data_IF_746959638150
#
_entry.id   IF_746959638150
#
_cell.length_a   1.000
_cell.length_b   1.000
_cell.length_c   1.000
_cell.angle_alpha   90.00
_cell.angle_beta   90.00
_cell.angle_gamma   90.00
#
_symmetry.space_group_name_H-M   'P 1'
#
loop_
_entity.id
_entity.type
_entity.pdbx_description
1 polymer ?
#
# COMPACT_ATOMS: atom_id res chain seq x y z
N UNK A 1 -27.16 -28.25 57.91
CA UNK A 1 -25.71 -28.45 57.69
C UNK A 1 -26.01 -29.78 57.51
N UNK A 2 -25.87 -30.14 55.91
CA UNK A 2 -25.13 -30.90 55.37
C UNK A 2 -24.90 -30.78 53.47
N UNK A 3 -23.90 -30.59 53.52
CA UNK A 3 -23.29 -29.99 51.93
C UNK A 3 -23.50 -31.48 50.77
N UNK A 4 -24.39 -31.16 49.92
CA UNK A 4 -24.12 -31.92 48.76
C UNK A 4 -23.46 -31.25 47.40
N UNK A 5 -21.91 -31.82 47.73
CA UNK A 5 -21.04 -31.21 46.30
C UNK A 5 -21.66 -32.02 44.87
N UNK A 6 -21.75 -31.09 44.41
CA UNK A 6 -22.13 -31.83 42.61
C UNK A 6 -20.92 -32.46 41.86
N UNK A 7 -20.66 -33.86 42.24
CA UNK A 7 -19.84 -34.57 41.56
C UNK A 7 -19.84 -34.47 40.02
N UNK A 8 -19.32 -33.23 39.32
CA UNK A 8 -19.26 -33.23 37.75
C UNK A 8 -18.25 -34.39 37.54
N UNK A 9 -18.49 -35.28 37.24
CA UNK A 9 -18.04 -36.58 36.35
C UNK A 9 -16.91 -35.59 35.34
N UNK A 10 -15.85 -36.01 35.51
CA UNK A 10 -14.27 -35.84 34.51
C UNK A 10 -14.70 -36.08 33.31
N UNK A 11 -15.52 -37.19 32.86
CA UNK A 11 -15.62 -37.29 31.15
C UNK A 11 -16.23 -36.32 30.64
N UNK A 12 -17.22 -35.46 31.20
CA UNK A 12 -17.57 -34.49 30.54
C UNK A 12 -17.04 -33.33 29.90
N UNK A 13 -15.67 -33.20 30.71
CA UNK A 13 -15.31 -31.71 30.77
C UNK A 13 -14.55 -32.10 29.66
N UNK A 14 -14.05 -33.49 29.31
CA UNK A 14 -12.92 -33.58 28.35
C UNK A 14 -13.42 -33.70 27.08
N UNK A 15 -15.21 -33.71 26.86
CA UNK A 15 -15.51 -33.55 25.63
C UNK A 15 -15.54 -32.23 25.15
N UNK A 16 -16.28 -31.49 26.10
CA UNK A 16 -16.25 -29.93 25.94
C UNK A 16 -15.46 -29.39 25.47
N UNK A 17 -14.26 -29.47 26.03
CA UNK A 17 -12.97 -28.78 25.87
C UNK A 17 -12.37 -29.16 24.08
N UNK A 18 -13.00 -30.35 23.47
CA UNK A 18 -12.34 -30.86 21.80
C UNK A 18 -13.18 -30.04 21.34
N UNK A 19 -14.51 -29.95 21.76
CA UNK A 19 -15.47 -29.50 20.43
C UNK A 19 -15.01 -27.22 20.53
N UNK A 20 -14.74 -27.08 21.52
CA UNK A 20 -14.45 -25.94 21.87
C UNK A 20 -12.47 -25.57 21.03
N UNK A 21 -12.09 -26.30 20.72
CA UNK A 21 -10.46 -26.10 20.35
C UNK A 21 -10.67 -26.10 18.91
N UNK A 22 -11.63 -26.98 18.14
CA UNK A 22 -11.64 -27.09 16.70
C UNK A 22 -12.53 -25.97 15.65
N UNK A 23 -13.97 -25.16 16.87
CA UNK A 23 -14.49 -24.08 16.41
C UNK A 23 -13.41 -23.03 16.26
N UNK A 24 -12.05 -22.92 17.33
CA UNK A 24 -11.17 -21.69 17.57
C UNK A 24 -10.29 -22.12 16.38
N UNK A 25 -9.84 -23.24 15.71
CA UNK A 25 -8.99 -23.03 14.34
C UNK A 25 -9.57 -22.75 13.54
N UNK A 26 -10.98 -23.14 13.32
CA UNK A 26 -11.39 -22.53 11.96
C UNK A 26 -11.68 -21.12 11.82
N UNK A 27 -11.56 -20.52 13.05
CA UNK A 27 -12.00 -18.97 12.66
C UNK A 27 -10.53 -18.50 12.82
N UNK A 28 -9.51 -19.13 13.12
CA UNK A 28 -7.56 -18.20 12.83
C UNK A 28 -7.62 -18.84 11.76
N UNK A 29 -7.72 -19.90 11.12
CA UNK A 29 -7.71 -20.68 9.51
C UNK A 29 -8.20 -19.23 8.73
N UNK A 30 -9.17 -19.08 8.67
CA UNK A 30 -10.26 -17.82 7.36
C UNK A 30 -9.59 -16.12 7.99
N UNK A 31 -9.01 -16.01 8.72
CA UNK A 31 -8.60 -14.79 9.27
C UNK A 31 -7.06 -14.73 8.68
N UNK A 32 -6.20 -15.66 8.80
CA UNK A 32 -4.86 -16.05 8.43
C UNK A 32 -4.57 -15.97 6.90
N UNK A 33 -5.94 -16.55 6.38
CA UNK A 33 -6.28 -16.51 4.60
C UNK A 33 -6.08 -15.40 3.87
N UNK A 34 -7.09 -14.22 4.62
CA UNK A 34 -6.88 -12.84 4.30
C UNK A 34 -5.65 -12.13 3.91
N UNK A 35 -5.02 -12.81 4.66
CA UNK A 35 -3.94 -11.51 4.97
C UNK A 35 -2.69 -12.28 3.69
N UNK A 36 -3.11 -13.20 2.41
CA UNK A 36 -1.83 -13.60 2.21
C UNK A 36 -1.83 -13.74 0.27
N UNK A 37 -2.62 -12.88 0.14
CA UNK A 37 -2.67 -12.24 -1.57
C UNK A 37 -2.63 -10.99 -1.06
N UNK A 38 -1.31 -10.47 -1.54
CA UNK A 38 -2.06 -8.67 -2.11
C UNK A 38 -2.63 -8.39 -3.17
N UNK A 39 -4.11 -8.39 -2.90
CA UNK A 39 -4.61 -7.98 -4.07
C UNK A 39 -4.64 -6.66 -4.15
N UNK A 40 -3.79 -6.29 -5.25
CA UNK A 40 -3.01 -4.98 -5.64
C UNK A 40 -4.38 -4.30 -6.64
N UNK A 41 -4.80 -3.68 -6.31
CA UNK A 41 -6.09 -2.93 -6.53
C UNK A 41 -5.40 -2.29 -8.07
N UNK A 42 -6.14 -2.12 -9.41
CA UNK A 42 -5.90 -0.71 -10.24
C UNK A 42 -6.32 0.66 -9.78
N UNK A 43 -5.31 1.55 -10.12
CA UNK A 43 -6.21 2.46 -9.54
C UNK A 43 -7.71 3.19 -10.03
N UNK A 44 -8.31 3.11 -11.14
CA UNK A 44 -10.02 2.70 -11.30
C UNK A 44 -10.48 2.25 -10.12
N UNK A 45 -10.32 1.16 -9.33
CA UNK A 45 -10.16 0.40 -8.50
C UNK A 45 -10.21 0.80 -7.35
N UNK A 46 -9.11 2.05 -6.89
CA UNK A 46 -8.73 2.41 -6.21
C UNK A 46 -10.10 4.19 -5.88
N UNK A 47 -10.50 4.76 -6.60
CA UNK A 47 -10.89 6.30 -6.60
C UNK A 47 -12.48 5.65 -6.69
N UNK A 48 -12.55 4.34 -7.02
CA UNK A 48 -14.18 3.90 -6.26
C UNK A 48 -14.53 3.59 -5.06
N UNK A 49 -12.97 3.29 -4.65
CA UNK A 49 -13.61 2.56 -3.27
C UNK A 49 -13.04 4.12 -2.28
N UNK A 50 -13.06 3.69 -0.96
CA UNK A 50 -12.88 5.17 0.56
C UNK A 50 -11.37 4.52 0.62
N UNK A 51 -10.40 5.86 0.25
CA UNK A 51 -9.36 5.52 0.46
C UNK A 51 -9.05 6.59 1.99
N UNK A 52 -8.69 5.47 2.53
CA UNK A 52 -8.69 6.03 3.93
C UNK A 52 -6.99 6.65 4.47
N UNK A 53 -6.14 6.56 3.76
CA UNK A 53 -4.80 7.31 3.75
C UNK A 53 -3.76 7.05 2.70
N UNK A 54 -2.86 7.75 2.66
CA UNK A 54 -2.05 7.56 1.22
C UNK A 54 -0.44 7.83 2.23
N UNK A 55 0.43 7.06 1.61
CA UNK A 55 1.79 7.40 1.94
C UNK A 55 2.76 7.48 0.66
N UNK A 56 3.15 8.63 0.99
CA UNK A 56 4.08 9.12 -0.08
C UNK A 56 5.80 9.22 0.40
N UNK A 57 6.32 8.49 -0.45
CA UNK A 57 7.78 7.99 -0.40
C UNK A 57 8.61 9.11 -1.25
N UNK A 58 9.52 9.90 -0.65
CA UNK A 58 10.04 10.53 -1.86
C UNK A 58 11.67 9.92 -1.52
N UNK A 59 12.21 9.51 -2.94
CA UNK A 59 13.26 8.74 -2.66
C UNK A 59 14.45 9.12 -4.16
N UNK A 60 15.54 8.74 -3.96
CA UNK A 60 16.34 8.71 -5.24
C UNK A 60 16.09 7.10 -5.99
N UNK A 61 15.54 7.17 -6.82
CA UNK A 61 14.96 5.93 -7.96
C UNK A 61 16.46 4.91 -8.30
N UNK A 62 16.24 3.61 -7.33
CA UNK A 62 17.30 2.96 -7.85
C UNK A 62 16.75 1.66 -7.77
N UNK A 63 17.11 0.37 -8.18
CA UNK A 63 16.47 -1.02 -8.01
C UNK A 63 16.39 -1.60 -6.62
N UNK A 64 17.34 -0.58 -5.38
CA UNK A 64 17.52 -1.01 -4.09
C UNK A 64 17.41 0.20 -3.34
N UNK A 65 16.32 0.53 -3.36
CA UNK A 65 16.40 2.17 -2.52
C UNK A 65 17.28 2.18 -1.31
N UNK A 66 17.82 2.77 -0.30
CA UNK A 66 17.94 3.10 0.73
C UNK A 66 17.72 3.61 1.96
N UNK A 67 16.54 4.39 1.82
CA UNK A 67 15.91 4.77 2.31
C UNK A 67 15.10 6.21 1.43
N UNK A 68 13.66 6.64 2.38
CA UNK A 68 12.85 7.32 1.64
C UNK A 68 12.56 8.60 2.45
N UNK A 69 12.44 10.00 2.35
CA UNK A 69 11.19 10.69 3.19
C UNK A 69 10.01 9.81 3.34
N UNK A 70 9.30 9.76 4.25
CA UNK A 70 7.54 9.16 4.43
C UNK A 70 6.62 10.18 4.66
N UNK A 71 6.32 10.84 4.07
CA UNK A 71 4.86 11.36 4.59
C UNK A 71 3.63 10.92 4.74
N UNK A 72 2.81 10.58 5.44
CA UNK A 72 1.37 9.98 6.01
C UNK A 72 0.62 11.06 5.46
N UNK A 73 -0.89 10.44 4.34
CA UNK A 73 -1.68 11.80 4.30
C UNK A 73 -2.56 10.89 5.11
N UNK A 74 -3.84 11.89 5.72
CA UNK A 74 -5.21 11.11 6.11
C UNK A 74 -6.09 12.32 5.85
N UNK A 75 -6.02 13.26 5.25
CA UNK A 75 -7.04 14.42 5.43
C UNK A 75 -7.95 14.31 3.92
N UNK A 76 -9.33 14.52 4.74
CA UNK A 76 -10.27 13.96 4.03
C UNK A 76 -10.18 15.08 2.89
N UNK A 77 -9.58 16.33 2.97
CA UNK A 77 -9.75 17.04 1.83
C UNK A 77 -8.92 16.58 0.37
N UNK A 78 -7.69 16.39 0.86
CA UNK A 78 -6.72 16.35 0.21
C UNK A 78 -6.77 14.75 -0.66
N UNK A 79 -6.93 13.82 0.24
CA UNK A 79 -6.61 12.44 -0.53
C UNK A 79 -7.89 12.60 -1.82
N UNK A 80 -9.26 12.93 -1.90
CA UNK A 80 -9.66 12.97 -3.01
C UNK A 80 -8.93 13.78 -4.20
N UNK A 81 -8.12 14.59 -3.47
CA UNK A 81 -7.56 15.65 -5.07
C UNK A 81 -6.62 14.62 -5.51
N UNK A 82 -5.75 14.27 -4.56
CA UNK A 82 -4.72 13.18 -4.89
C UNK A 82 -4.81 11.86 -5.85
N UNK A 83 -6.23 10.84 -5.49
CA UNK A 83 -6.42 10.38 -6.49
C UNK A 83 -6.98 10.89 -7.80
N UNK A 84 -7.59 11.89 -7.51
CA UNK A 84 -8.17 12.76 -9.12
C UNK A 84 -6.76 12.91 -9.53
N UNK A 85 -6.09 13.18 -9.48
CA UNK A 85 -4.76 13.96 -10.08
C UNK A 85 -4.45 12.56 -10.90
N UNK A 86 -4.29 11.52 -10.26
CA UNK A 86 -3.94 10.11 -11.13
C UNK A 86 -4.61 9.62 -12.31
N UNK A 87 -6.09 9.58 -12.18
CA UNK A 87 -7.34 9.87 -12.96
C UNK A 87 -7.21 10.60 -14.31
N UNK A 88 -6.88 11.63 -14.15
CA UNK A 88 -7.14 12.63 -14.60
C UNK A 88 -5.29 13.15 -15.32
N UNK A 89 -4.48 12.00 -14.95
CA UNK A 89 -3.15 12.40 -15.45
C UNK A 89 -3.16 12.15 -17.00
N UNK A 90 -2.40 13.07 -17.74
CA UNK A 90 -2.21 12.66 -19.59
C UNK A 90 -1.05 11.97 -19.04
N UNK A 91 -1.16 10.82 -19.72
CA UNK A 91 -0.79 9.55 -20.32
C UNK A 91 -0.01 9.06 -21.16
N UNK A 92 1.34 8.70 -21.99
CA UNK A 92 1.51 8.83 -23.02
C UNK A 92 2.71 7.24 -23.23
N UNK A 93 2.59 6.13 -23.51
CA UNK A 93 3.31 5.01 -23.52
C UNK A 93 4.94 5.71 -23.41
N UNK A 94 5.50 5.13 -22.45
CA UNK A 94 7.29 5.76 -22.44
C UNK A 94 7.61 4.61 -23.21
N UNK A 95 8.20 5.24 -23.89
CA UNK A 95 9.25 4.08 -24.95
C UNK A 95 11.03 4.33 -24.60
N UNK A 96 11.01 4.94 -23.46
CA UNK A 96 12.58 4.50 -22.92
C UNK A 96 13.22 3.65 -22.26
N UNK A 97 14.77 3.58 -21.94
CA UNK A 97 14.72 2.00 -21.15
C UNK A 97 14.60 2.68 -19.45
N UNK A 98 14.09 1.45 -18.30
CA UNK A 98 13.94 1.68 -17.43
C UNK A 98 15.72 1.94 -16.42
N UNK A 99 16.70 1.74 -17.06
CA UNK A 99 17.93 1.92 -16.66
C UNK A 99 18.32 3.97 -16.76
N UNK A 100 17.88 4.36 -17.44
CA UNK A 100 17.71 5.90 -18.04
C UNK A 100 17.01 6.53 -16.72
N UNK A 101 16.77 5.92 -15.87
CA UNK A 101 15.67 6.70 -14.89
C UNK A 101 16.23 6.55 -13.44
N UNK A 102 17.82 5.55 -13.20
CA UNK A 102 18.18 5.06 -12.07
C UNK A 102 19.13 6.72 -11.82
N UNK A 103 19.42 6.83 -10.16
CA UNK A 103 19.56 8.14 -9.72
C UNK A 103 19.02 9.37 -9.99
N UNK A 104 17.33 9.03 -10.41
CA UNK A 104 16.50 10.37 -10.46
C UNK A 104 15.41 10.72 -9.18
N UNK A 105 15.41 11.63 -9.03
CA UNK A 105 14.34 11.74 -8.12
C UNK A 105 13.35 10.91 -8.63
N UNK A 106 12.56 10.58 -7.24
CA UNK A 106 11.33 9.54 -7.31
C UNK A 106 10.02 9.82 -6.15
N UNK A 107 8.95 9.61 -6.72
CA UNK A 107 7.85 9.70 -5.16
C UNK A 107 7.35 8.39 -5.48
N UNK A 108 7.37 7.54 -4.75
CA UNK A 108 6.18 6.45 -4.52
C UNK A 108 5.45 6.63 -3.80
N UNK A 109 3.70 6.43 -4.26
CA UNK A 109 2.90 6.66 -3.84
C UNK A 109 2.17 5.19 -3.19
N UNK A 110 1.42 4.80 -1.52
CA UNK A 110 0.46 3.99 -1.31
C UNK A 110 -0.79 4.32 -0.64
N UNK A 111 -1.72 4.00 -1.60
CA UNK A 111 -2.69 3.79 -1.34
C UNK A 111 -3.37 2.99 -0.49
N UNK A 112 -4.17 3.63 0.79
CA UNK A 112 -4.77 2.74 1.63
C UNK A 112 -6.50 2.80 1.42
N UNK A 113 -6.51 1.52 1.07
CA UNK A 113 -8.11 1.34 1.11
C UNK A 113 -9.24 0.69 1.95
N UNK A 114 -10.12 0.85 2.59
CA UNK A 114 -11.21 -0.01 3.50
C UNK A 114 -11.01 -1.29 3.19
N UNK A 115 -10.84 -1.84 4.57
CA UNK A 115 -10.25 -3.57 4.33
C UNK A 115 -8.85 -3.99 4.37
N UNK A 116 -7.99 -3.11 4.37
CA UNK A 116 -6.57 -2.87 4.47
C UNK A 116 -5.65 -3.43 2.82
N UNK A 117 -6.11 -3.30 2.05
CA UNK A 117 -6.01 -3.26 0.90
C UNK A 117 -5.02 -2.51 0.01
N UNK A 118 -4.41 -2.29 -0.65
CA UNK A 118 -3.51 -1.10 -1.08
C UNK A 118 -3.25 -0.60 -2.40
N UNK A 119 -2.83 0.15 -3.25
CA UNK A 119 -2.23 0.48 -4.28
C UNK A 119 -1.00 1.14 -4.77
N UNK A 120 0.31 0.82 -5.35
CA UNK A 120 1.22 1.31 -5.10
C UNK A 120 1.52 2.24 -6.72
N UNK A 121 2.02 3.41 -6.86
CA UNK A 121 2.18 3.87 -7.74
C UNK A 121 3.16 4.68 -7.97
N UNK A 122 4.22 4.63 -8.39
CA UNK A 122 5.54 5.58 -8.90
C UNK A 122 5.81 6.10 -9.99
N UNK A 123 6.66 7.63 -9.29
CA UNK A 123 6.65 8.93 -10.16
C UNK A 123 8.06 8.52 -10.44
N UNK A 124 8.38 8.76 -11.70
CA UNK A 124 10.15 8.69 -11.46
C UNK A 124 10.57 10.37 -12.27
N UNK A 125 11.22 10.97 -11.71
CA UNK A 125 10.90 12.74 -12.13
C UNK A 125 11.87 12.46 -13.48
N UNK A 126 11.92 12.93 -14.84
CA UNK A 126 12.83 13.56 -15.80
C UNK A 126 12.94 15.01 -15.68
N UNK A 127 12.22 15.77 -15.40
CA UNK A 127 11.97 16.96 -15.14
C UNK A 127 11.08 17.39 -13.97
N UNK A 128 11.01 18.79 -13.76
CA UNK A 128 10.04 19.41 -12.86
C UNK A 128 8.61 19.16 -13.45
N UNK A 129 7.87 19.15 -14.55
CA UNK A 129 6.77 18.85 -15.28
C UNK A 129 6.91 17.52 -15.92
N UNK A 130 7.95 16.74 -15.86
CA UNK A 130 8.26 15.55 -16.69
C UNK A 130 8.47 14.34 -16.38
N UNK A 131 8.05 13.63 -15.97
CA UNK A 131 7.44 12.19 -15.14
C UNK A 131 7.62 11.16 -16.01
N UNK A 132 7.94 9.63 -15.27
CA UNK A 132 7.47 8.76 -15.79
C UNK A 132 6.95 7.57 -14.76
N UNK A 133 5.91 7.23 -14.88
CA UNK A 133 4.79 6.93 -14.01
C UNK A 133 4.74 4.96 -14.08
N UNK A 134 4.70 4.54 -13.60
CA UNK A 134 5.07 3.16 -13.52
C UNK A 134 3.51 2.62 -12.28
N UNK A 135 2.40 2.21 -12.91
CA UNK A 135 1.66 1.60 -12.50
C UNK A 135 1.01 0.11 -12.38
N UNK A 136 -0.24 0.31 -11.17
CA UNK A 136 -0.05 -0.95 -10.66
C UNK A 136 -0.43 -2.41 -11.90
N UNK A 137 -0.77 -2.40 -12.39
CA UNK A 137 -0.61 -3.26 -13.78
C UNK A 137 0.42 -3.51 -14.50
N UNK A 138 1.69 -2.86 -14.09
CA UNK A 138 2.88 -3.05 -14.62
C UNK A 138 3.21 -2.43 -16.17
N UNK A 139 2.15 -1.30 -16.54
CA UNK A 139 2.46 -0.33 -17.46
C UNK A 139 3.13 0.41 -17.45
N UNK A 140 3.91 1.51 -17.90
CA UNK A 140 4.84 2.59 -17.76
C UNK A 140 4.32 3.50 -18.44
N UNK A 141 3.91 4.62 -18.05
CA UNK A 141 4.03 5.82 -18.61
C UNK A 141 4.83 7.26 -18.79
N UNK A 142 5.03 8.17 -20.16
CA UNK A 142 5.38 9.16 -19.84
C UNK A 142 3.97 10.62 -19.47
N UNK A 143 4.31 11.05 -18.30
CA UNK A 143 3.35 12.23 -17.96
C UNK A 143 4.21 13.73 -18.35
N UNK A 144 3.38 14.60 -18.31
CA UNK A 144 3.74 16.13 -18.46
C UNK A 144 3.55 16.46 -17.09
N UNK A 145 2.51 15.90 -16.22
CA UNK A 145 2.53 16.58 -15.07
C UNK A 145 3.18 15.97 -13.99
N UNK A 146 4.31 16.58 -13.75
CA UNK A 146 4.81 16.86 -12.20
C UNK A 146 4.93 17.45 -11.22
N UNK A 147 5.77 17.50 -10.67
CA UNK A 147 5.71 18.93 -9.22
C UNK A 147 7.14 19.29 -9.12
N UNK A 148 6.85 20.67 -8.52
CA UNK A 148 8.88 21.11 -7.80
C UNK A 148 9.14 20.00 -6.74
N UNK A 149 10.38 20.22 -7.12
CA UNK A 149 11.21 19.15 -6.34
C UNK A 149 11.02 19.61 -4.92
N UNK A 150 11.17 18.36 -4.10
CA UNK A 150 11.44 18.09 -2.65
C UNK A 150 10.68 18.68 -1.42
N UNK A 151 9.70 18.07 -0.86
CA UNK A 151 9.06 18.83 0.20
C UNK A 151 7.64 19.12 -0.23
N UNK A 152 7.63 19.41 -1.13
CA UNK A 152 5.77 19.91 -1.82
C UNK A 152 5.17 19.25 -0.58
N UNK A 153 5.02 18.33 -0.45
CA UNK A 153 4.10 17.35 0.30
C UNK A 153 4.26 17.20 1.74
N UNK A 154 5.49 18.17 2.64
CA UNK A 154 5.76 17.76 3.86
C UNK A 154 4.78 18.86 4.79
N UNK A 155 4.21 19.52 4.24
CA UNK A 155 3.20 20.34 5.01
C UNK A 155 1.42 19.49 4.76
N UNK A 156 1.65 18.45 4.17
CA UNK A 156 -0.03 17.66 3.94
C UNK A 156 -0.38 16.35 5.18
N UNK A 157 0.98 16.51 5.44
CA UNK A 157 0.54 15.42 6.54
C UNK A 157 1.91 15.18 7.48
N UNK A 158 1.98 13.63 8.39
CA UNK A 158 3.54 13.74 9.20
C UNK A 158 4.32 13.23 8.32
N UNK A 159 5.87 13.87 8.33
CA UNK A 159 7.31 13.16 7.43
C UNK A 159 7.87 12.47 8.80
N UNK A 160 8.12 10.95 8.33
CA UNK A 160 9.56 10.59 8.78
C UNK A 160 10.50 9.74 7.86
N UNK A 161 11.42 9.03 8.16
CA UNK A 161 12.09 8.51 7.20
C UNK A 161 12.03 7.20 7.68
N UNK A 162 12.52 6.26 6.56
CA UNK A 162 12.23 4.97 6.23
C UNK A 162 13.26 4.21 5.71
N UNK A 163 13.31 3.09 6.51
CA UNK A 163 14.36 2.50 5.56
C UNK A 163 14.12 1.78 3.94
N UNK A 164 14.82 1.57 3.32
CA UNK A 164 14.75 1.24 1.80
C UNK A 164 13.90 0.08 1.60
N UNK A 165 13.95 -0.67 2.38
CA UNK A 165 13.04 -2.01 2.47
C UNK A 165 11.45 -2.02 2.42
N UNK A 166 10.94 -0.19 2.98
CA UNK A 166 9.61 -0.13 3.30
C UNK A 166 9.09 0.44 1.75
N UNK A 167 10.39 0.86 1.04
CA UNK A 167 9.50 1.96 -0.01
C UNK A 167 9.05 0.98 -0.98
N UNK A 168 7.74 1.18 -1.38
CA UNK A 168 7.33 0.65 -3.02
C UNK A 168 8.43 0.60 -3.85
N UNK A 169 8.35 -0.26 -4.48
CA UNK A 169 9.04 -0.97 -5.46
C UNK A 169 8.58 -0.68 -7.20
N UNK A 170 9.09 -0.08 -8.23
CA UNK A 170 8.05 -0.06 -9.36
C UNK A 170 8.16 -1.46 -9.83
N UNK A 171 7.10 -1.55 -10.07
CA UNK A 171 6.93 -3.37 -10.47
C UNK A 171 6.89 -3.18 -12.21
N UNK A 172 7.89 -3.33 -13.02
CA UNK A 172 7.09 -3.49 -14.66
C UNK A 172 7.48 -5.17 -15.08
N UNK A 173 6.18 -5.15 -15.40
CA UNK A 173 6.23 -6.41 -16.24
C UNK A 173 7.41 -7.04 -16.97
N UNK A 174 7.97 -7.83 -16.45
CA UNK A 174 9.08 -8.51 -16.84
C UNK A 174 8.49 -8.96 -18.18
N UNK A 175 9.03 -9.08 -19.83
CA UNK A 175 8.54 -9.60 -20.32
C UNK A 175 8.68 -11.29 -20.67
#
# INVERSE_FOLDING_TARGET
>A
MRDNTLILDRRGFLIALGVAAVIALAAVGVFLIRHFFPSTLTLEEVTTQTVESVELFEYTYSANPQGASRTVITSAEVIPELTRAFDQMPATPFDGEERELAGKPATAYRFHVAGGQYVEVTQVFLGEQNVVVFWPNGEVYGSSWGRPFDGFYDELGTTDTVPGAQVPLATTRTP
#
